data_IF_770086671457
#
_entry.id   IF_770086671457
#
_cell.length_a   1.000
_cell.length_b   1.000
_cell.length_c   1.000
_cell.angle_alpha   90.00
_cell.angle_beta   90.00
_cell.angle_gamma   90.00
#
_symmetry.space_group_name_H-M   'P 1'
#
loop_
_entity.id
_entity.type
_entity.pdbx_description
1 polymer ?
#
# COMPACT_ATOMS: atom_id res chain seq x y z
N UNK A 1 18.42 12.53 18.29
CA UNK A 1 17.80 12.45 17.19
C UNK A 1 17.96 10.69 17.15
N UNK A 2 18.94 10.03 17.51
CA UNK A 2 19.42 8.79 17.79
C UNK A 2 18.52 7.99 18.18
N UNK A 3 17.69 8.07 19.23
CA UNK A 3 16.80 7.03 20.04
C UNK A 3 15.33 7.67 19.24
N UNK A 4 14.70 8.80 18.39
CA UNK A 4 13.53 8.59 17.76
C UNK A 4 14.01 7.53 16.13
N UNK A 5 15.02 7.68 16.04
CA UNK A 5 15.32 6.86 14.60
C UNK A 5 15.36 5.15 15.22
N UNK A 6 15.27 4.87 16.27
CA UNK A 6 15.62 3.54 16.90
C UNK A 6 14.45 3.18 16.75
N UNK A 7 13.21 3.69 17.63
CA UNK A 7 11.75 3.46 17.90
C UNK A 7 10.95 4.05 16.30
N UNK A 8 11.14 4.21 15.31
CA UNK A 8 11.17 3.93 13.91
C UNK A 8 9.93 3.30 14.12
N UNK A 9 10.46 2.05 13.57
CA UNK A 9 9.33 0.98 13.41
C UNK A 9 8.03 0.17 13.84
N UNK A 10 8.65 0.72 15.68
CA UNK A 10 7.56 0.90 16.37
C UNK A 10 6.33 1.78 16.26
N UNK A 11 6.53 2.81 15.41
CA UNK A 11 5.15 3.63 15.21
C UNK A 11 4.90 2.83 13.89
N UNK A 12 5.43 2.42 13.22
CA UNK A 12 4.34 1.39 11.64
C UNK A 12 3.82 0.64 12.48
N UNK A 13 4.56 -0.32 13.22
CA UNK A 13 3.27 -1.30 14.46
C UNK A 13 2.16 -0.90 14.82
N UNK A 14 2.33 0.44 15.38
CA UNK A 14 1.15 0.87 16.12
C UNK A 14 0.37 1.72 15.06
N UNK A 15 0.83 1.99 14.36
CA UNK A 15 -0.14 2.72 12.95
C UNK A 15 -0.93 1.20 12.47
N UNK A 16 -0.20 0.25 12.44
CA UNK A 16 -1.08 -0.90 11.59
C UNK A 16 -2.10 -1.63 12.86
N UNK A 17 -1.68 -1.65 13.87
CA UNK A 17 -2.52 -2.08 14.66
C UNK A 17 -3.98 -1.32 15.07
N UNK A 18 -3.38 0.06 15.09
CA UNK A 18 -4.86 1.15 15.27
C UNK A 18 -5.55 0.42 13.83
N UNK A 19 -5.05 0.81 12.98
CA UNK A 19 -5.86 -0.02 11.40
C UNK A 19 -6.59 -0.78 11.75
N UNK A 20 -5.64 -2.07 12.06
CA UNK A 20 -6.71 -3.33 12.48
C UNK A 20 -7.85 -3.29 13.30
N UNK A 21 -7.69 -2.82 14.79
CA UNK A 21 -8.52 -2.20 15.10
C UNK A 21 -10.07 -1.37 15.23
N UNK A 22 -9.36 -0.58 14.29
CA UNK A 22 -10.54 0.48 13.67
C UNK A 22 -11.05 0.01 12.25
N UNK A 23 -10.42 -1.17 11.66
CA UNK A 23 -11.08 -1.93 10.47
C UNK A 23 -12.37 -2.83 10.91
N UNK A 24 -12.35 -3.44 11.94
CA UNK A 24 -12.99 -4.12 12.60
C UNK A 24 -13.92 -3.97 13.81
N UNK A 25 -13.43 -2.52 14.03
CA UNK A 25 -14.90 -1.64 14.59
C UNK A 25 -15.59 -1.09 13.54
N UNK A 26 -15.14 -0.65 12.11
CA UNK A 26 -16.20 -0.41 11.18
C UNK A 26 -16.60 -1.60 10.62
N UNK A 27 -16.29 -2.68 10.51
CA UNK A 27 -16.85 -3.96 10.10
C UNK A 27 -18.21 -4.39 10.77
N UNK A 28 -18.16 -3.79 11.80
CA UNK A 28 -19.30 -4.32 13.20
C UNK A 28 -20.76 -3.04 12.99
N UNK A 29 -20.26 -2.18 11.89
CA UNK A 29 -21.43 -1.00 11.69
C UNK A 29 -22.54 -1.80 11.13
N UNK A 30 -23.72 -1.24 11.14
CA UNK A 30 -24.56 -1.63 10.07
C UNK A 30 -24.87 -1.10 8.71
N UNK A 31 -25.07 -1.93 7.81
CA UNK A 31 -25.26 -1.59 6.64
C UNK A 31 -25.81 -0.54 6.06
N UNK A 32 -27.18 -0.45 6.72
CA UNK A 32 -28.14 0.35 6.21
C UNK A 32 -29.29 -0.66 5.93
N UNK A 33 -29.90 -0.22 4.77
CA UNK A 33 -31.09 -1.27 3.83
C UNK A 33 -30.51 -2.62 3.24
N UNK A 34 -31.03 -3.50 2.49
CA UNK A 34 -30.96 -4.70 1.67
C UNK A 34 -30.48 -3.84 0.22
N UNK A 35 -31.08 -2.80 -0.21
CA UNK A 35 -30.92 -1.63 -1.12
C UNK A 35 -29.56 -1.30 -1.15
N UNK A 36 -29.26 -0.69 -0.14
CA UNK A 36 -27.39 -0.45 0.43
C UNK A 36 -26.36 -1.30 0.38
N UNK A 37 -26.75 -2.21 1.21
CA UNK A 37 -26.01 -3.59 0.45
C UNK A 37 -25.39 -3.83 -0.77
N UNK A 38 -26.84 -4.16 -1.53
CA UNK A 38 -26.36 -4.23 -2.75
C UNK A 38 -25.47 -3.45 -3.77
N UNK A 39 -26.40 -2.21 -3.62
CA UNK A 39 -25.37 -0.86 -4.16
C UNK A 39 -23.79 -0.64 -3.47
N UNK A 40 -23.26 -1.06 -2.34
CA UNK A 40 -22.31 -1.18 -1.72
C UNK A 40 -21.36 -2.16 -2.19
N UNK A 41 -21.65 -3.61 -2.86
CA UNK A 41 -21.48 -4.59 -3.01
C UNK A 41 -20.50 -4.36 -4.41
N UNK A 42 -21.98 -3.81 -5.31
CA UNK A 42 -21.59 -3.46 -6.76
C UNK A 42 -20.39 -2.44 -6.88
N UNK A 43 -20.47 -1.44 -6.04
CA UNK A 43 -19.21 -0.57 -5.75
C UNK A 43 -18.32 -1.10 -5.67
N UNK A 44 -17.73 -1.97 -4.18
CA UNK A 44 -16.43 -2.70 -3.65
C UNK A 44 -16.26 -3.69 -5.28
N UNK A 45 -17.00 -4.29 -5.60
CA UNK A 45 -16.27 -5.32 -6.90
C UNK A 45 -15.85 -4.22 -8.15
N UNK A 46 -16.53 -2.98 -8.80
CA UNK A 46 -16.47 -2.45 -9.57
C UNK A 46 -14.64 -2.01 -9.47
N UNK A 47 -14.71 -1.51 -7.82
CA UNK A 47 -13.46 -0.39 -7.65
C UNK A 47 -12.26 -1.86 -7.58
N UNK A 48 -12.56 -2.82 -6.88
CA UNK A 48 -11.33 -3.85 -7.37
C UNK A 48 -10.95 -4.27 -8.54
N UNK A 49 -12.22 -4.38 -9.31
CA UNK A 49 -11.38 -4.63 -11.04
C UNK A 49 -11.16 -3.72 -11.34
N UNK A 50 -10.97 -2.08 -11.17
CA UNK A 50 -10.24 -1.29 -11.32
C UNK A 50 -9.34 -0.94 -11.36
N UNK A 51 -9.19 -1.52 -9.84
CA UNK A 51 -7.79 -1.29 -8.94
C UNK A 51 -6.79 -2.56 -9.75
N UNK A 52 -7.24 -3.88 -9.86
CA UNK A 52 -6.49 -5.04 -10.90
C UNK A 52 -6.17 -4.49 -12.04
N UNK A 53 -6.73 -3.82 -12.72
CA UNK A 53 -6.67 -3.28 -13.92
C UNK A 53 -4.93 -2.81 -14.33
N UNK A 54 -5.33 -1.35 -13.32
CA UNK A 54 -4.31 -1.06 -13.00
C UNK A 54 -2.80 -0.89 -12.36
N UNK A 55 -2.81 -1.94 -11.29
CA UNK A 55 -1.85 -2.45 -10.73
C UNK A 55 -1.25 -3.73 -11.68
N UNK A 56 -1.82 -4.33 -12.70
CA UNK A 56 -1.45 -4.76 -13.72
C UNK A 56 -0.14 -4.23 -14.53
N UNK A 57 -1.12 -2.68 -14.82
CA UNK A 57 0.25 -2.14 -15.81
C UNK A 57 1.27 -0.94 -15.22
N UNK A 58 0.76 -0.76 -13.70
CA UNK A 58 1.96 0.09 -12.88
C UNK A 58 3.25 -1.29 -12.50
N UNK A 59 2.74 -2.06 -12.01
CA UNK A 59 3.84 -3.17 -11.75
C UNK A 59 4.90 -3.56 -12.56
N UNK A 60 4.59 -3.37 -13.70
CA UNK A 60 5.34 -3.75 -14.91
C UNK A 60 6.00 -2.22 -14.93
N UNK A 61 5.70 -1.05 -15.18
CA UNK A 61 6.44 0.38 -15.32
C UNK A 61 7.17 0.37 -13.65
N UNK A 62 6.72 -0.39 -12.54
CA UNK A 62 7.84 -0.21 -11.16
C UNK A 62 8.96 -0.91 -11.37
N UNK A 63 8.05 -2.35 -11.92
CA UNK A 63 9.61 -3.19 -12.31
C UNK A 63 10.78 -3.16 -12.68
N UNK A 64 10.16 -2.60 -14.56
CA UNK A 64 10.93 -1.62 -15.43
C UNK A 64 11.79 -0.59 -14.71
N UNK A 65 11.59 0.07 -13.85
CA UNK A 65 12.10 1.23 -13.56
C UNK A 65 13.40 1.18 -12.31
N UNK A 66 12.63 -0.21 -11.54
CA UNK A 66 13.06 -0.73 -10.40
C UNK A 66 14.79 -0.81 -10.98
N UNK A 67 14.61 -1.81 -11.87
CA UNK A 67 15.93 -2.89 -12.93
C UNK A 67 16.77 -1.11 -13.50
N UNK A 68 16.03 -0.21 -13.75
CA UNK A 68 17.01 1.09 -14.66
C UNK A 68 17.55 1.91 -13.38
N UNK A 69 17.41 1.50 -12.17
CA UNK A 69 17.58 2.27 -11.22
C UNK A 69 18.61 1.76 -10.48
N UNK A 70 18.23 0.66 -10.43
CA UNK A 70 19.46 -0.46 -9.54
C UNK A 70 20.94 -0.62 -10.70
N UNK A 71 20.82 -1.02 -12.17
CA UNK A 71 21.97 -0.63 -12.65
C UNK A 71 22.30 0.53 -13.30
N UNK A 72 21.70 1.93 -12.76
CA UNK A 72 21.95 3.28 -12.70
C UNK A 72 23.03 3.40 -10.75
N UNK A 73 22.13 2.96 -10.44
CA UNK A 73 22.92 3.45 -8.96
C UNK A 73 23.90 2.59 -8.32
N UNK A 74 23.81 1.25 -9.32
CA UNK A 74 25.47 0.27 -9.31
C UNK A 74 26.45 1.10 -9.70
N UNK A 75 26.30 1.95 -10.98
CA UNK A 75 27.26 1.71 -11.77
C UNK A 75 27.61 3.69 -11.49
N UNK A 76 27.29 4.20 -10.24
CA UNK A 76 27.40 5.85 -10.12
C UNK A 76 28.02 5.79 -8.80
N UNK A 77 29.58 6.86 -8.49
CA UNK A 77 30.01 7.14 -7.90
C UNK A 77 29.01 7.74 -6.57
N UNK A 78 29.11 7.34 -5.54
CA UNK A 78 28.60 7.69 -4.23
C UNK A 78 27.03 7.33 -4.66
N UNK A 79 26.56 6.43 -5.30
CA UNK A 79 25.06 5.67 -4.95
C UNK A 79 25.39 4.50 -4.78
N UNK A 80 24.12 3.48 -4.13
CA UNK A 80 23.46 2.25 -3.72
C UNK A 80 22.76 1.82 -5.39
N UNK A 81 22.79 0.29 -5.66
CA UNK A 81 22.17 -0.28 -6.55
C UNK A 81 20.62 -0.30 -6.14
N UNK A 82 20.63 -0.24 -4.60
CA UNK A 82 19.62 -0.67 -4.03
C UNK A 82 18.29 1.04 -3.41
N UNK A 83 18.97 2.08 -4.36
CA UNK A 83 18.22 3.06 -4.04
C UNK A 83 16.69 3.03 -4.28
N UNK A 84 16.50 2.28 -4.59
CA UNK A 84 14.82 1.95 -5.27
C UNK A 84 13.79 1.46 -3.71
N UNK A 85 14.83 1.06 -3.31
CA UNK A 85 14.19 0.39 -2.34
C UNK A 85 14.55 0.75 -0.83
#
# INVERSE_FOLDING_TARGET
MKFVIDFLPIFGLLALLFVFIKNNWIAKQEIGTEKMAIIAENIAKGAMSFLKAEYRILSIFVVCLALLLYIKGSNEEGSHGMVAL
#
